data_IF_824454144524
#
_entry.id   IF_824454144524
#
_cell.length_a   1.000
_cell.length_b   1.000
_cell.length_c   1.000
_cell.angle_alpha   90.00
_cell.angle_beta   90.00
_cell.angle_gamma   90.00
#
_symmetry.space_group_name_H-M   'P 1'
#
loop_
_entity.id
_entity.type
_entity.pdbx_description
1 polymer ?
#
# COMPACT_ATOMS: atom_id res chain seq x y z
N UNK A 1 56.49 -63.65 -12.22
CA UNK A 1 55.14 -64.05 -13.19
C UNK A 1 54.13 -64.74 -13.26
N UNK A 2 53.03 -63.91 -11.77
CA UNK A 2 51.86 -64.69 -11.23
C UNK A 2 51.09 -63.87 -10.63
N UNK A 3 50.67 -62.22 -10.81
CA UNK A 3 49.87 -61.71 -10.12
C UNK A 3 48.58 -60.80 -11.07
N UNK A 4 48.19 -61.42 -12.35
CA UNK A 4 47.24 -60.72 -12.90
C UNK A 4 45.97 -61.46 -13.27
N UNK A 5 45.48 -62.44 -12.11
CA UNK A 5 44.46 -63.27 -12.31
C UNK A 5 43.59 -63.17 -11.46
N UNK A 6 43.48 -62.06 -10.33
CA UNK A 6 42.90 -62.35 -9.41
C UNK A 6 41.51 -61.03 -9.08
N UNK A 7 41.60 -59.97 -10.16
CA UNK A 7 41.00 -58.86 -10.51
C UNK A 7 39.49 -58.88 -11.69
N UNK A 8 38.75 -60.22 -11.53
CA UNK A 8 37.78 -60.31 -12.47
C UNK A 8 36.54 -61.43 -12.55
N UNK A 9 36.34 -61.78 -10.87
CA UNK A 9 35.43 -63.09 -10.85
C UNK A 9 34.55 -62.67 -9.91
N UNK A 10 33.93 -61.30 -9.38
CA UNK A 10 32.92 -61.17 -8.61
C UNK A 10 32.01 -60.37 -8.78
N UNK A 11 31.89 -59.64 -10.31
CA UNK A 11 30.45 -58.84 -10.29
C UNK A 11 29.96 -59.45 -11.59
N UNK A 12 29.96 -60.96 -11.96
CA UNK A 12 29.18 -61.36 -13.26
C UNK A 12 28.38 -62.25 -12.98
N UNK A 13 27.95 -62.57 -11.34
CA UNK A 13 27.28 -63.77 -11.23
C UNK A 13 25.45 -62.96 -10.71
N UNK A 14 24.60 -61.88 -11.48
CA UNK A 14 23.70 -60.93 -10.81
C UNK A 14 22.59 -60.61 -12.35
N UNK A 15 23.74 -61.28 -13.98
CA UNK A 15 22.27 -60.36 -14.48
C UNK A 15 22.29 -61.73 -15.72
N UNK A 16 21.91 -63.15 -15.04
CA UNK A 16 20.98 -63.95 -16.01
C UNK A 16 20.02 -64.38 -15.22
N UNK A 17 18.43 -63.82 -14.92
CA UNK A 17 17.65 -64.52 -14.78
C UNK A 17 16.82 -63.84 -15.61
N UNK A 18 15.35 -64.73 -16.49
CA UNK A 18 14.24 -63.85 -17.33
C UNK A 18 14.27 -63.43 -18.48
N UNK A 19 14.71 -64.30 -19.72
CA UNK A 19 14.41 -64.22 -20.52
C UNK A 19 12.90 -65.10 -20.40
N UNK A 20 11.65 -64.16 -20.43
CA UNK A 20 10.54 -65.22 -21.06
C UNK A 20 9.87 -64.55 -22.50
N UNK A 21 9.90 -65.07 -23.45
CA UNK A 21 9.81 -65.02 -24.94
C UNK A 21 8.31 -64.68 -25.04
N UNK A 22 7.63 -63.91 -25.40
CA UNK A 22 6.17 -63.64 -26.37
C UNK A 22 6.19 -63.05 -27.94
N UNK A 23 5.72 -64.16 -28.76
CA UNK A 23 5.36 -63.48 -30.34
C UNK A 23 4.46 -62.70 -30.12
N UNK A 24 4.99 -62.22 -31.90
CA UNK A 24 3.92 -60.53 -31.79
C UNK A 24 2.80 -61.10 -31.87
N UNK A 25 1.55 -60.10 -31.78
CA UNK A 25 0.42 -60.31 -32.74
C UNK A 25 0.37 -58.67 -32.42
N UNK A 26 -0.08 -57.98 -33.90
CA UNK A 26 -0.34 -56.54 -34.51
C UNK A 26 -1.87 -56.65 -34.12
N UNK A 27 -2.45 -56.03 -34.03
CA UNK A 27 -3.57 -55.51 -33.74
C UNK A 27 -3.90 -53.54 -33.77
N UNK A 28 -3.84 -53.40 -34.83
CA UNK A 28 -4.47 -51.90 -34.98
C UNK A 28 -5.58 -51.46 -34.23
N UNK A 29 -5.99 -50.69 -33.44
CA UNK A 29 -7.01 -49.89 -33.13
C UNK A 29 -6.61 -48.36 -32.15
N UNK A 30 -7.39 -47.45 -33.07
CA UNK A 30 -7.49 -46.17 -33.08
C UNK A 30 -8.31 -46.07 -31.77
N UNK A 31 -7.95 -45.14 -30.80
CA UNK A 31 -9.32 -44.36 -30.49
C UNK A 31 -8.38 -43.36 -30.09
N UNK A 32 -8.48 -41.96 -30.17
CA UNK A 32 -8.96 -40.77 -29.54
C UNK A 32 -8.23 -40.56 -28.11
N UNK A 33 -7.22 -39.88 -27.34
CA UNK A 33 -7.49 -39.60 -25.75
C UNK A 33 -6.79 -38.21 -26.00
N UNK A 34 -7.77 -37.22 -25.36
CA UNK A 34 -7.56 -36.49 -24.80
C UNK A 34 -6.06 -35.63 -24.69
N UNK A 35 -5.93 -34.16 -25.43
CA UNK A 35 -4.78 -33.16 -25.22
C UNK A 35 -4.94 -33.00 -23.75
N UNK A 36 -4.55 -33.83 -23.09
CA UNK A 36 -4.01 -33.23 -21.41
C UNK A 36 -2.56 -33.16 -21.68
N UNK A 37 -2.52 -31.65 -21.78
CA UNK A 37 -0.88 -31.02 -21.37
C UNK A 37 -0.36 -31.20 -20.18
N UNK A 38 0.55 -32.66 -19.98
CA UNK A 38 1.21 -32.87 -19.53
C UNK A 38 1.83 -32.38 -18.25
N UNK A 39 1.31 -32.67 -17.20
CA UNK A 39 2.78 -31.60 -16.18
C UNK A 39 3.74 -32.69 -15.68
N UNK A 40 4.38 -33.31 -17.05
CA UNK A 40 5.34 -34.41 -16.42
C UNK A 40 6.31 -33.75 -16.17
N UNK A 41 7.11 -32.37 -16.37
CA UNK A 41 8.21 -31.42 -16.26
C UNK A 41 8.66 -31.57 -14.76
N UNK A 42 7.46 -31.42 -14.13
CA UNK A 42 7.21 -30.42 -12.34
C UNK A 42 7.88 -32.00 -11.40
N UNK A 43 7.06 -33.21 -11.87
CA UNK A 43 7.67 -34.29 -10.90
C UNK A 43 8.72 -34.91 -11.03
N UNK A 44 9.30 -34.84 -12.22
CA UNK A 44 10.94 -35.09 -11.98
C UNK A 44 11.92 -34.05 -11.68
N UNK A 45 11.73 -33.03 -11.33
CA UNK A 45 12.80 -32.15 -10.43
C UNK A 45 12.35 -32.41 -9.14
N UNK A 46 11.38 -32.00 -8.68
CA UNK A 46 10.89 -32.62 -7.49
C UNK A 46 11.41 -33.86 -6.73
N UNK A 47 11.58 -34.89 -7.71
CA UNK A 47 12.31 -36.08 -7.45
C UNK A 47 13.13 -35.65 -7.32
N UNK A 48 14.14 -35.22 -8.18
CA UNK A 48 15.90 -34.96 -7.92
C UNK A 48 16.14 -34.18 -7.23
N UNK A 49 15.38 -33.04 -6.58
CA UNK A 49 15.64 -32.14 -5.98
C UNK A 49 15.37 -32.84 -4.21
N UNK A 50 14.52 -33.65 -4.14
CA UNK A 50 14.50 -34.51 -3.10
C UNK A 50 15.67 -35.61 -2.57
N UNK A 51 16.33 -36.19 -3.65
CA UNK A 51 17.11 -36.97 -4.12
C UNK A 51 18.15 -36.40 -3.61
N UNK A 52 18.85 -35.00 -3.76
CA UNK A 52 19.97 -34.54 -3.72
C UNK A 52 19.55 -34.26 -2.26
N UNK A 53 18.86 -33.19 -2.18
CA UNK A 53 18.83 -32.78 -1.12
C UNK A 53 18.86 -33.29 0.57
N UNK A 54 18.42 -34.62 0.39
CA UNK A 54 18.16 -35.95 0.96
C UNK A 54 19.20 -37.08 1.31
N UNK A 55 19.61 -37.10 0.41
CA UNK A 55 20.89 -37.71 0.24
C UNK A 55 21.81 -37.60 1.50
N UNK A 56 22.57 -38.77 1.75
CA UNK A 56 23.79 -38.61 2.16
C UNK A 56 25.48 -37.42 0.88
N UNK A 57 26.22 -36.76 1.35
CA UNK A 57 26.56 -36.03 0.40
C UNK A 57 27.53 -37.03 -0.02
N UNK A 58 27.94 -36.97 -1.67
CA UNK A 58 29.12 -38.00 -2.38
C UNK A 58 29.42 -37.15 -3.66
N UNK A 59 30.85 -37.76 -3.89
CA UNK A 59 31.38 -36.98 -4.99
C UNK A 59 31.56 -38.11 -6.29
N UNK A 60 31.46 -37.51 -7.24
CA UNK A 60 31.41 -38.41 -8.89
C UNK A 60 32.56 -38.43 -9.61
N UNK A 61 33.32 -39.70 -9.65
CA UNK A 61 34.46 -39.90 -10.29
C UNK A 61 34.61 -40.49 -11.65
N UNK A 62 34.10 -39.76 -12.97
CA UNK A 62 34.72 -40.31 -14.35
C UNK A 62 35.61 -40.89 -14.72
N UNK A 63 35.60 -42.32 -14.56
CA UNK A 63 36.87 -43.39 -15.24
C UNK A 63 36.76 -43.74 -16.29
N UNK A 64 37.78 -43.70 -17.46
CA UNK A 64 37.92 -44.53 -18.37
C UNK A 64 38.88 -45.59 -18.48
N UNK A 65 38.35 -46.61 -18.45
CA UNK A 65 38.44 -47.72 -18.96
C UNK A 65 38.14 -48.75 -20.27
N UNK A 66 38.94 -48.71 -20.57
CA UNK A 66 38.72 -49.40 -22.17
C UNK A 66 37.77 -48.65 -23.44
N UNK A 67 37.97 -47.45 -23.13
CA UNK A 67 36.96 -46.79 -24.43
C UNK A 67 35.81 -46.10 -24.07
N UNK A 68 35.67 -47.18 -22.09
CA UNK A 68 34.14 -46.70 -21.87
C UNK A 68 33.93 -45.89 -20.60
N UNK A 69 33.45 -45.16 -20.30
CA UNK A 69 33.24 -43.68 -18.93
C UNK A 69 32.54 -44.38 -18.45
N UNK A 70 32.79 -44.47 -17.25
CA UNK A 70 31.82 -45.47 -15.83
C UNK A 70 31.93 -44.25 -14.94
N UNK A 71 30.50 -44.37 -14.64
CA UNK A 71 30.36 -43.00 -13.05
C UNK A 71 30.74 -43.90 -12.14
N UNK A 72 31.10 -43.18 -11.37
CA UNK A 72 31.48 -44.22 -9.45
C UNK A 72 30.81 -43.07 -8.82
N UNK A 73 29.76 -43.44 -7.76
CA UNK A 73 29.68 -43.14 -6.81
C UNK A 73 30.43 -42.89 -5.63
N UNK A 74 31.47 -41.92 -4.98
CA UNK A 74 32.53 -41.79 -3.50
C UNK A 74 31.96 -41.35 -2.64
N UNK A 75 32.49 -41.62 -1.35
CA UNK A 75 32.27 -41.07 -0.34
C UNK A 75 33.31 -39.70 -0.53
N UNK A 76 32.67 -38.65 0.09
CA UNK A 76 33.56 -37.13 0.42
C UNK A 76 35.19 -36.93 0.30
N UNK A 77 35.85 -36.53 -1.42
CA UNK A 77 36.99 -36.78 -1.26
C UNK A 77 37.43 -35.69 -0.32
N UNK A 78 38.74 -36.09 0.78
CA UNK A 78 39.40 -35.31 1.65
C UNK A 78 40.13 -34.30 0.67
N UNK A 79 39.90 -32.59 0.50
CA UNK A 79 40.65 -32.18 -0.28
C UNK A 79 40.92 -30.89 0.26
N UNK A 80 41.44 -29.59 0.54
CA UNK A 80 41.82 -28.41 1.34
C UNK A 80 40.97 -27.88 0.56
N UNK A 81 40.07 -27.12 1.76
CA UNK A 81 38.98 -26.33 0.97
C UNK A 81 37.89 -27.04 0.25
N UNK A 82 37.88 -27.90 0.31
CA UNK A 82 36.77 -28.81 -0.89
C UNK A 82 37.11 -28.34 -2.22
N UNK A 83 37.89 -27.95 -2.43
CA UNK A 83 38.33 -27.38 -4.10
C UNK A 83 38.61 -29.10 -4.81
N UNK A 84 38.24 -28.63 -6.21
CA UNK A 84 38.57 -29.62 -6.96
C UNK A 84 39.96 -30.25 -7.24
N UNK A 85 40.58 -31.60 -6.91
CA UNK A 85 42.23 -31.51 -7.04
C UNK A 85 42.71 -31.33 -8.83
N UNK A 86 43.86 -31.16 -9.07
CA UNK A 86 44.20 -31.13 -10.01
C UNK A 86 44.51 -32.31 -10.64
N UNK A 87 44.34 -32.99 -11.83
CA UNK A 87 44.46 -34.12 -12.40
C UNK A 87 45.68 -34.39 -12.46
N UNK A 88 46.47 -35.75 -11.54
CA UNK A 88 48.10 -35.77 -11.93
C UNK A 88 48.48 -36.14 -12.77
N UNK A 89 48.92 -36.48 -13.44
CA UNK A 89 49.50 -37.32 -14.27
C UNK A 89 50.32 -38.89 -13.92
N UNK A 90 50.51 -38.84 -12.88
CA UNK A 90 50.95 -40.39 -12.16
C UNK A 90 50.68 -39.72 -10.93
N UNK A 91 50.28 -41.17 -10.04
CA UNK A 91 50.16 -41.75 -8.64
C UNK A 91 48.61 -42.17 -8.22
N UNK A 92 48.46 -42.76 -7.58
CA UNK A 92 47.09 -43.49 -7.23
C UNK A 92 46.00 -42.68 -6.46
N UNK A 93 44.94 -42.56 -6.95
CA UNK A 93 43.82 -42.20 -5.49
C UNK A 93 42.96 -43.28 -4.90
N UNK A 94 43.26 -43.49 -3.59
CA UNK A 94 42.43 -43.75 -2.92
C UNK A 94 41.09 -43.40 -2.97
N UNK A 95 39.87 -44.21 -2.79
CA UNK A 95 38.53 -44.15 -2.87
C UNK A 95 37.68 -44.87 -2.28
N UNK A 96 36.56 -44.65 -1.65
CA UNK A 96 35.38 -45.56 -1.33
C UNK A 96 33.97 -45.43 -1.79
N UNK A 97 33.80 -46.45 -2.50
CA UNK A 97 32.30 -46.31 -3.03
C UNK A 97 31.43 -45.93 -1.94
N UNK A 98 30.52 -45.26 -2.44
CA UNK A 98 29.10 -44.94 -1.08
C UNK A 98 28.53 -45.91 -1.08
N UNK A 99 28.36 -47.32 -2.14
CA UNK A 99 27.68 -48.53 -1.84
C UNK A 99 28.15 -49.64 -0.95
N UNK A 100 29.48 -49.46 -1.06
CA UNK A 100 30.48 -50.39 -0.21
C UNK A 100 31.74 -49.40 0.89
N UNK A 101 31.31 -48.62 1.91
CA UNK A 101 32.09 -47.86 2.83
C UNK A 101 33.53 -48.44 3.35
N UNK A 102 33.30 -49.63 3.50
CA UNK A 102 34.17 -50.47 4.83
C UNK A 102 35.81 -51.24 3.63
N UNK A 103 35.28 -50.64 2.11
CA UNK A 103 36.61 -50.99 1.39
C UNK A 103 36.79 -50.40 0.65
N UNK A 104 38.00 -49.84 0.58
CA UNK A 104 39.39 -48.68 -0.04
C UNK A 104 40.08 -49.13 -0.90
N UNK A 105 39.51 -48.59 -2.25
CA UNK A 105 39.61 -48.81 -3.56
C UNK A 105 40.45 -47.53 -4.23
N UNK A 106 41.66 -48.70 -4.89
CA UNK A 106 42.75 -47.83 -5.81
C UNK A 106 42.68 -47.79 -6.73
N UNK A 107 42.26 -46.43 -7.46
CA UNK A 107 42.38 -46.17 -8.93
C UNK A 107 43.43 -45.39 -9.37
N UNK A 108 44.35 -45.18 -10.63
CA UNK A 108 45.00 -44.35 -11.21
C UNK A 108 44.23 -43.24 -11.69
N UNK A 109 45.33 -42.21 -11.12
CA UNK A 109 45.14 -40.87 -12.11
C UNK A 109 45.21 -40.95 -13.05
N UNK A 110 45.56 -41.80 -14.19
CA UNK A 110 45.53 -41.52 -15.32
C UNK A 110 44.24 -41.90 -15.85
N UNK A 111 43.83 -42.79 -15.45
CA UNK A 111 42.48 -43.25 -15.82
C UNK A 111 40.95 -42.17 -15.59
N UNK A 112 41.37 -40.86 -14.43
CA UNK A 112 40.47 -40.52 -13.96
C UNK A 112 40.25 -38.82 -15.51
N UNK A 113 39.14 -39.37 -15.76
CA UNK A 113 38.68 -38.28 -17.05
C UNK A 113 38.38 -36.65 -16.31
N UNK A 114 36.93 -36.73 -15.32
CA UNK A 114 36.82 -35.82 -14.37
C UNK A 114 36.69 -36.37 -12.99
N UNK A 115 36.20 -35.06 -12.28
CA UNK A 115 36.27 -35.28 -10.93
C UNK A 115 35.00 -34.39 -10.70
N UNK A 116 33.79 -34.97 -10.61
CA UNK A 116 32.12 -33.49 -10.61
C UNK A 116 32.24 -33.70 -8.83
N UNK A 117 32.63 -32.53 -7.97
CA UNK A 117 32.19 -32.90 -6.52
C UNK A 117 31.01 -32.28 -6.34
N UNK A 118 30.22 -32.73 -4.97
CA UNK A 118 29.23 -32.54 -4.88
C UNK A 118 28.53 -31.02 -4.87
N UNK A 119 29.30 -30.18 -4.07
CA UNK A 119 28.84 -28.88 -4.01
C UNK A 119 28.73 -28.14 -6.05
N UNK A 120 29.93 -28.51 -7.10
CA UNK A 120 29.84 -28.86 -8.23
C UNK A 120 27.97 -29.04 -8.88
N UNK A 121 27.59 -30.25 -8.59
CA UNK A 121 26.49 -30.93 -8.51
C UNK A 121 25.35 -30.22 -8.30
N UNK A 122 25.61 -29.74 -7.08
CA UNK A 122 24.40 -29.33 -6.65
C UNK A 122 24.07 -27.69 -7.42
N UNK A 123 25.42 -26.59 -7.50
CA UNK A 123 25.20 -25.67 -8.22
C UNK A 123 25.01 -25.98 -9.71
N UNK A 124 25.52 -27.14 -10.16
CA UNK A 124 24.37 -27.64 -11.59
C UNK A 124 23.12 -27.74 -11.82
N UNK A 125 22.61 -28.22 -10.98
CA UNK A 125 21.29 -28.27 -10.73
C UNK A 125 20.57 -26.95 -10.64
N UNK A 126 21.27 -26.22 -9.44
CA UNK A 126 20.39 -24.81 -9.66
C UNK A 126 20.22 -24.50 -10.60
N UNK A 127 21.32 -24.02 -11.94
CA UNK A 127 21.54 -23.52 -12.97
C UNK A 127 20.43 -24.13 -13.93
N UNK A 128 20.10 -25.51 -13.66
CA UNK A 128 19.30 -26.39 -14.79
C UNK A 128 17.96 -25.66 -14.37
N UNK A 129 17.37 -25.79 -12.82
CA UNK A 129 15.91 -25.56 -12.44
C UNK A 129 15.98 -24.08 -13.15
N UNK A 130 16.62 -22.68 -12.50
CA UNK A 130 16.58 -21.52 -13.26
C UNK A 130 16.55 -21.43 -14.70
N UNK A 131 17.16 -22.28 -15.47
CA UNK A 131 16.72 -22.67 -17.25
C UNK A 131 15.46 -23.13 -17.30
N UNK A 132 15.11 -23.71 -16.78
CA UNK A 132 13.81 -24.08 -16.95
C UNK A 132 12.43 -23.87 -16.50
N UNK A 133 13.09 -22.12 -15.82
CA UNK A 133 12.09 -21.43 -15.19
C UNK A 133 11.66 -21.95 -13.95
N UNK A 134 11.69 -23.02 -13.37
CA UNK A 134 11.54 -23.74 -11.99
C UNK A 134 12.16 -23.14 -10.55
N UNK A 135 11.49 -21.48 -10.20
CA UNK A 135 12.19 -20.77 -9.35
C UNK A 135 11.85 -21.42 -7.96
N UNK A 136 11.25 -21.84 -7.28
CA UNK A 136 10.24 -22.05 -6.44
C UNK A 136 11.78 -23.57 -5.88
N UNK A 137 11.59 -24.41 -6.72
CA UNK A 137 12.98 -25.51 -6.37
C UNK A 137 14.19 -24.97 -5.84
N UNK A 138 14.36 -23.87 -6.78
CA UNK A 138 15.53 -22.89 -7.02
C UNK A 138 16.02 -22.27 -5.58
N UNK A 139 15.06 -21.47 -5.43
CA UNK A 139 15.17 -21.14 -3.96
C UNK A 139 15.69 -22.03 -2.87
N UNK A 140 14.92 -23.17 -2.87
CA UNK A 140 14.80 -23.92 -1.47
C UNK A 140 17.07 -24.27 -1.86
N UNK A 141 17.22 -24.70 -2.62
CA UNK A 141 18.72 -24.41 -2.66
C UNK A 141 19.76 -23.29 -2.14
N UNK A 142 19.03 -22.14 -2.79
CA UNK A 142 19.58 -20.99 -1.97
C UNK A 142 19.59 -20.63 -0.28
N UNK A 143 18.69 -21.32 -0.03
CA UNK A 143 18.21 -21.43 1.48
C UNK A 143 19.06 -22.39 2.08
N UNK A 144 19.98 -23.63 1.02
CA UNK A 144 20.53 -24.83 1.57
C UNK A 144 22.04 -23.91 1.48
N UNK A 145 21.99 -23.50 1.02
CA UNK A 145 23.83 -22.89 0.75
C UNK A 145 23.58 -22.11 1.54
N UNK A 146 23.09 -21.23 2.01
CA UNK A 146 23.11 -20.37 3.14
C UNK A 146 23.38 -20.64 4.32
N UNK A 147 22.81 -21.80 4.35
CA UNK A 147 23.13 -22.62 5.74
C UNK A 147 24.21 -23.78 5.83
N UNK A 148 24.45 -23.67 4.88
CA UNK A 148 25.91 -25.03 5.27
C UNK A 148 27.13 -24.92 4.21
N UNK A 149 26.75 -23.80 3.28
CA UNK A 149 27.74 -23.49 2.31
C UNK A 149 28.20 -22.14 2.31
N UNK A 150 28.17 -21.48 3.50
CA UNK A 150 28.54 -19.90 3.00
C UNK A 150 29.79 -19.64 2.14
N UNK A 151 30.17 -18.43 1.81
CA UNK A 151 30.56 -18.45 0.72
C UNK A 151 31.42 -19.37 -0.36
N UNK A 152 30.43 -20.09 -1.09
CA UNK A 152 30.92 -21.18 -2.10
C UNK A 152 30.82 -20.53 -3.18
N UNK A 153 32.32 -20.13 -4.28
CA UNK A 153 32.35 -19.93 -5.35
C UNK A 153 31.43 -20.51 -6.42
N UNK A 154 30.40 -19.57 -7.12
CA UNK A 154 29.66 -19.63 -7.94
C UNK A 154 28.35 -19.41 -7.50
N UNK A 155 27.95 -19.38 -6.10
CA UNK A 155 26.64 -19.72 -5.68
C UNK A 155 26.12 -17.78 -5.80
N UNK A 156 27.32 -16.84 -5.65
CA UNK A 156 26.45 -15.31 -5.91
C UNK A 156 26.39 -15.66 -7.46
N UNK A 157 26.85 -15.85 -8.39
CA UNK A 157 26.72 -15.45 -9.66
C UNK A 157 25.13 -16.67 -10.11
N UNK A 158 25.04 -18.01 -9.70
CA UNK A 158 23.85 -18.45 -9.87
C UNK A 158 22.76 -17.37 -9.47
N UNK A 159 22.79 -17.15 -7.82
CA UNK A 159 21.65 -16.22 -7.62
C UNK A 159 21.24 -14.70 -8.18
N UNK A 160 22.94 -13.95 -8.66
CA UNK A 160 22.96 -13.03 -9.62
C UNK A 160 21.32 -13.22 -10.68
N UNK A 161 21.72 -14.16 -11.92
CA UNK A 161 20.87 -15.09 -12.92
C UNK A 161 19.79 -14.87 -12.43
N UNK A 162 19.50 -15.76 -11.49
CA UNK A 162 18.16 -16.41 -10.46
C UNK A 162 17.03 -14.77 -10.21
N UNK A 163 17.95 -13.96 -9.70
CA UNK A 163 17.25 -12.54 -9.37
C UNK A 163 16.43 -12.24 -10.86
N UNK A 164 17.76 -11.96 -11.75
CA UNK A 164 17.37 -11.27 -13.12
C UNK A 164 16.01 -12.28 -13.65
N UNK A 165 16.33 -13.30 -13.72
CA UNK A 165 15.11 -14.17 -14.63
C UNK A 165 14.05 -14.51 -13.89
N UNK A 166 13.83 -14.45 -12.44
CA UNK A 166 12.38 -14.63 -11.86
C UNK A 166 11.94 -12.84 -11.89
N UNK A 167 12.75 -11.93 -11.49
CA UNK A 167 12.41 -10.60 -12.25
C UNK A 167 11.59 -10.38 -13.08
N UNK A 168 12.16 -10.92 -14.58
CA UNK A 168 11.69 -10.99 -15.64
C UNK A 168 10.39 -11.89 -15.82
N UNK A 169 10.43 -12.99 -15.52
CA UNK A 169 9.18 -13.65 -15.15
C UNK A 169 7.46 -12.75 -14.84
N UNK A 170 8.28 -12.41 -13.56
CA UNK A 170 7.47 -11.45 -12.79
C UNK A 170 6.57 -10.18 -12.99
N UNK A 171 7.83 -9.77 -13.34
CA UNK A 171 7.38 -8.37 -14.50
C UNK A 171 6.45 -8.93 -16.16
N UNK A 172 6.45 -10.12 -16.72
CA UNK A 172 5.71 -10.34 -17.67
C UNK A 172 4.28 -11.08 -17.09
N UNK A 173 4.01 -11.37 -15.52
CA UNK A 173 2.70 -11.97 -15.08
C UNK A 173 1.78 -10.64 -15.24
N UNK A 174 2.75 -9.72 -15.43
CA UNK A 174 1.60 -8.37 -14.97
C UNK A 174 2.10 -7.04 -13.82
N UNK A 175 0.80 -6.44 -14.16
CA UNK A 175 0.71 -4.86 -12.90
C UNK A 175 1.11 -5.54 -11.32
N UNK A 176 0.18 -6.75 -10.94
CA UNK A 176 0.38 -7.27 -9.83
C UNK A 176 1.75 -7.61 -9.29
N UNK A 177 2.55 -8.00 -10.01
CA UNK A 177 4.17 -8.15 -9.53
C UNK A 177 5.06 -7.31 -9.91
N UNK A 178 4.72 -6.27 -10.56
CA UNK A 178 5.75 -5.11 -10.95
C UNK A 178 6.53 -4.72 -9.24
N UNK A 179 6.00 -5.07 -8.53
CA UNK A 179 7.00 -3.85 -7.42
C UNK A 179 7.79 -5.59 -6.79
N UNK A 180 7.62 -6.76 -6.56
CA UNK A 180 8.29 -7.75 -6.47
C UNK A 180 9.20 -7.95 -7.70
N UNK A 181 8.82 -7.74 -8.41
CA UNK A 181 10.41 -7.74 -9.55
C UNK A 181 11.27 -6.68 -9.51
N UNK A 182 10.55 -5.40 -8.96
CA UNK A 182 11.35 -4.47 -8.67
C UNK A 182 12.02 -5.12 -7.85
N UNK A 183 12.08 -5.09 -6.52
CA UNK A 183 12.40 -5.73 -5.39
C UNK A 183 13.69 -6.46 -5.69
N UNK A 184 13.51 -7.43 -6.17
CA UNK A 184 14.85 -8.62 -6.93
C UNK A 184 15.93 -8.16 -7.44
N UNK A 185 15.22 -6.99 -8.66
CA UNK A 185 16.07 -6.63 -9.49
C UNK A 185 17.03 -5.28 -8.91
N UNK A 186 16.33 -4.97 -7.51
CA UNK A 186 17.35 -3.96 -6.80
C UNK A 186 18.23 -4.20 -5.92
N UNK A 187 18.14 -5.81 -5.08
CA UNK A 187 18.68 -6.78 -4.54
C UNK A 187 20.03 -6.91 -5.71
N UNK A 188 19.79 -7.15 -6.72
CA UNK A 188 20.60 -7.25 -8.03
C UNK A 188 21.49 -6.45 -8.23
N UNK A 189 21.02 -5.20 -8.29
CA UNK A 189 21.74 -4.09 -8.48
C UNK A 189 22.56 -3.30 -7.54
N UNK A 190 22.07 -3.75 -6.48
CA UNK A 190 22.83 -3.54 -4.80
C UNK A 190 24.26 -4.24 -4.46
N UNK A 191 23.97 -5.77 -5.11
CA UNK A 191 25.39 -7.15 -4.87
C UNK A 191 25.79 -5.97 -6.30
N UNK A 192 25.80 -6.33 -7.20
CA UNK A 192 26.43 -6.48 -8.51
C UNK A 192 25.50 -5.12 -9.61
N UNK A 193 25.74 -3.74 -9.59
CA UNK A 193 25.57 -2.76 -10.72
C UNK A 193 25.90 -2.98 -11.64
N UNK A 194 27.08 -3.65 -12.10
CA UNK A 194 27.25 -3.65 -13.34
C UNK A 194 27.07 -5.30 -14.18
N UNK A 195 26.05 -5.72 -13.73
CA UNK A 195 25.52 -7.28 -13.96
C UNK A 195 24.46 -6.93 -15.29
N UNK A 196 25.27 -7.43 -16.07
CA UNK A 196 24.64 -7.89 -17.76
C UNK A 196 23.92 -9.37 -18.11
N UNK A 197 23.32 -9.41 -18.01
CA UNK A 197 22.44 -10.50 -18.73
C UNK A 197 23.20 -11.43 -19.75
N UNK A 198 23.21 -12.92 -20.18
CA UNK A 198 23.38 -13.59 -20.92
C UNK A 198 23.23 -13.14 -22.21
N UNK A 199 21.50 -12.04 -22.39
CA UNK A 199 21.59 -11.24 -23.27
C UNK A 199 21.98 -9.95 -23.77
N UNK A 200 22.52 -10.02 -22.92
CA UNK A 200 23.64 -8.61 -23.03
C UNK A 200 22.73 -7.14 -22.52
N UNK A 201 21.81 -7.93 -22.03
CA UNK A 201 21.06 -6.68 -20.98
C UNK A 201 21.12 -6.20 -19.47
N UNK A 202 21.90 -5.22 -19.54
CA UNK A 202 22.36 -4.70 -17.98
C UNK A 202 21.13 -4.71 -17.32
N UNK A 203 21.16 -5.02 -16.29
CA UNK A 203 20.03 -4.94 -15.12
C UNK A 203 19.44 -3.38 -15.05
N UNK A 204 20.09 -2.24 -15.10
CA UNK A 204 19.37 -0.97 -15.11
C UNK A 204 18.13 -1.13 -15.85
N UNK A 205 18.81 -1.15 -16.98
CA UNK A 205 17.77 -1.17 -18.05
C UNK A 205 16.10 -1.81 -17.80
N UNK A 206 16.33 -2.78 -17.38
CA UNK A 206 15.08 -3.88 -16.84
C UNK A 206 14.71 -3.16 -15.34
N UNK A 207 15.09 -2.59 -14.14
CA UNK A 207 14.76 -1.43 -13.60
C UNK A 207 13.93 -0.36 -13.91
N UNK A 208 14.54 0.41 -15.01
CA UNK A 208 14.02 1.24 -15.50
C UNK A 208 12.40 0.80 -16.36
N UNK A 209 12.59 -0.34 -17.27
CA UNK A 209 11.19 -0.63 -17.18
C UNK A 209 10.58 -1.24 -16.82
N UNK A 210 10.54 -2.03 -15.70
CA UNK A 210 9.61 -2.43 -14.52
C UNK A 210 9.10 -0.97 -13.52
N UNK A 211 10.11 -0.05 -13.60
CA UNK A 211 10.36 0.92 -12.14
C UNK A 211 8.80 1.87 -13.37
N UNK A 212 8.79 1.87 -14.87
CA UNK A 212 8.20 2.91 -15.60
C UNK A 212 6.58 2.44 -15.60
N UNK A 213 6.62 0.91 -15.67
CA UNK A 213 5.22 0.20 -15.39
C UNK A 213 4.66 0.91 -14.05
N UNK A 214 5.33 0.66 -13.39
CA UNK A 214 4.49 1.21 -11.52
C UNK A 214 4.46 2.51 -11.55
N UNK A 215 5.39 3.19 -12.25
CA UNK A 215 5.00 4.75 -12.19
C UNK A 215 3.97 4.95 -13.20
N UNK A 216 3.62 5.10 -14.31
CA UNK A 216 2.64 5.28 -15.16
C UNK A 216 0.91 4.42 -14.34
N UNK A 217 1.12 2.81 -13.96
CA UNK A 217 0.03 2.74 -12.90
C UNK A 217 -0.10 3.45 -11.88
N UNK A 218 0.84 4.02 -10.81
CA UNK A 218 0.04 5.04 -9.81
C UNK A 218 -0.12 6.60 -10.57
N UNK A 219 0.36 7.02 -11.31
CA UNK A 219 0.04 8.45 -12.11
C UNK A 219 -1.54 8.20 -12.21
N UNK A 220 -1.49 6.64 -13.16
CA UNK A 220 -3.10 6.23 -14.13
C UNK A 220 -4.24 6.19 -12.48
N UNK A 221 -3.57 6.04 -11.52
CA UNK A 221 -4.76 6.31 -10.26
C UNK A 221 -4.78 7.46 -9.61
N UNK A 222 -3.92 8.15 -9.85
CA UNK A 222 -4.02 9.28 -9.45
C UNK A 222 -3.32 9.10 -7.84
N UNK A 223 -2.28 8.49 -7.99
CA UNK A 223 -1.23 8.26 -6.87
C UNK A 223 -0.19 8.82 -6.62
N UNK A 224 -0.59 10.51 -6.81
CA UNK A 224 0.84 11.21 -7.18
C UNK A 224 1.61 11.12 -5.67
N UNK A 225 1.33 11.22 -4.38
CA UNK A 225 2.47 11.08 -3.65
C UNK A 225 2.83 9.75 -3.37
N UNK A 226 2.31 8.68 -3.49
CA UNK A 226 3.23 7.26 -4.21
C UNK A 226 4.32 7.71 -4.96
N UNK A 227 3.97 7.90 -6.28
CA UNK A 227 4.80 8.46 -7.40
C UNK A 227 5.96 9.28 -7.15
N UNK A 228 5.98 10.14 -5.99
CA UNK A 228 7.45 11.30 -5.58
C UNK A 228 7.53 10.50 -4.81
N UNK A 229 7.29 9.59 -3.45
CA UNK A 229 7.72 9.38 -2.75
C UNK A 229 9.24 7.91 -3.70
N UNK A 230 8.30 7.36 -4.06
CA UNK A 230 9.25 6.45 -4.77
C UNK A 230 10.28 6.83 -5.65
N UNK A 231 9.88 8.09 -6.61
CA UNK A 231 11.17 8.58 -7.42
C UNK A 231 12.08 8.86 -6.61
N UNK A 232 11.84 9.39 -5.51
CA UNK A 232 12.70 9.88 -4.66
C UNK A 232 13.64 8.87 -3.63
N UNK A 233 12.93 7.88 -3.56
CA UNK A 233 13.88 6.41 -3.27
C UNK A 233 14.64 6.01 -4.37
N UNK A 234 14.34 6.56 -5.54
CA UNK A 234 14.70 5.53 -6.40
C UNK A 234 16.16 6.27 -7.10
N UNK A 235 16.02 7.46 -6.65
CA UNK A 235 16.82 8.73 -7.41
C UNK A 235 18.18 8.44 -5.84
N UNK A 236 17.75 7.69 -4.73
CA UNK A 236 18.73 8.26 -3.58
C UNK A 236 19.55 6.71 -3.95
N UNK A 237 18.66 5.77 -4.42
CA UNK A 237 19.88 4.17 -4.39
C UNK A 237 20.70 4.02 -5.60
N UNK A 238 19.91 4.69 -6.57
CA UNK A 238 20.40 4.62 -8.05
C UNK A 238 21.10 5.97 -8.63
N UNK A 239 20.86 6.55 -8.23
CA UNK A 239 20.91 7.90 -8.86
C UNK A 239 19.52 8.53 -10.12
N UNK A 240 19.94 9.83 -10.22
CA UNK A 240 18.93 10.63 -11.33
C UNK A 240 19.10 10.31 -12.41
N UNK A 241 20.40 10.35 -12.92
CA UNK A 241 21.22 10.05 -14.36
C UNK A 241 20.81 8.48 -14.98
N UNK A 242 20.89 7.91 -14.11
CA UNK A 242 20.56 6.16 -14.82
C UNK A 242 19.02 5.89 -14.65
N UNK A 243 18.14 6.97 -14.47
CA UNK A 243 16.99 6.73 -14.18
C UNK A 243 15.99 7.46 -15.23
N UNK A 244 15.84 7.20 -16.48
CA UNK A 244 14.75 8.39 -17.53
C UNK A 244 13.56 8.23 -16.90
N UNK A 245 13.00 7.02 -16.64
CA UNK A 245 11.77 6.85 -16.10
C UNK A 245 11.06 7.34 -15.38
N UNK A 246 12.22 8.03 -14.05
CA UNK A 246 11.77 8.87 -12.64
C UNK A 246 11.63 10.00 -13.65
N UNK A 247 12.70 10.49 -14.67
CA UNK A 247 12.43 12.24 -14.94
C UNK A 247 11.39 12.41 -15.60
N UNK A 248 10.75 11.56 -16.22
CA UNK A 248 9.86 11.16 -16.78
C UNK A 248 8.28 11.05 -16.55
N UNK A 249 8.25 10.65 -15.28
CA UNK A 249 7.18 11.01 -14.47
C UNK A 249 7.31 11.78 -13.53
N UNK A 250 8.59 12.83 -13.10
CA UNK A 250 8.84 13.85 -13.06
C UNK A 250 7.92 14.85 -13.57
N UNK A 251 8.40 15.00 -14.68
CA UNK A 251 7.83 15.99 -15.71
C UNK A 251 6.45 15.88 -16.28
N UNK A 252 6.20 14.84 -16.14
CA UNK A 252 4.39 14.76 -16.13
C UNK A 252 3.61 15.17 -14.91
N UNK A 253 4.30 15.00 -13.33
CA UNK A 253 3.86 15.81 -12.29
C UNK A 253 3.85 16.84 -12.43
N UNK A 254 5.19 17.15 -13.03
CA UNK A 254 5.46 18.99 -13.04
C UNK A 254 4.53 19.80 -13.89
N UNK A 255 4.19 18.94 -15.31
CA UNK A 255 2.88 19.47 -16.00
C UNK A 255 1.53 19.65 -15.73
N UNK A 256 1.21 18.29 -15.09
CA UNK A 256 -0.28 18.31 -13.90
C UNK A 256 -0.22 19.26 -13.24
N UNK A 257 0.89 19.76 -12.25
CA UNK A 257 0.66 20.98 -10.90
C UNK A 257 0.64 22.15 -12.06
N UNK A 258 1.99 22.72 -12.56
CA UNK A 258 1.46 23.85 -13.88
C UNK A 258 0.20 23.80 -14.23
N UNK A 259 -0.55 22.58 -14.99
CA UNK A 259 -1.99 23.11 -14.83
C UNK A 259 -2.80 23.25 -14.32
N UNK A 260 -2.56 23.05 -12.90
CA UNK A 260 -3.36 23.75 -11.84
C UNK A 260 -2.84 24.94 -11.11
N UNK A 261 -1.79 25.56 -11.24
CA UNK A 261 -1.12 26.31 -11.17
C UNK A 261 -2.09 27.55 -11.76
N UNK A 262 -2.01 27.17 -13.49
CA UNK A 262 -3.21 28.47 -14.33
C UNK A 262 -4.12 28.24 -14.04
N UNK A 263 -4.78 27.35 -13.89
CA UNK A 263 -6.31 26.70 -13.37
C UNK A 263 -6.41 28.13 -12.12
N UNK A 264 -5.30 27.88 -11.20
CA UNK A 264 -5.76 28.65 -9.66
C UNK A 264 -5.47 30.64 -10.04
N UNK A 265 -4.29 30.60 -10.93
CA UNK A 265 -4.33 32.12 -11.42
C UNK A 265 -5.51 32.66 -12.09
N UNK A 266 -6.38 32.02 -12.90
CA UNK A 266 -7.29 32.37 -13.69
C UNK A 266 -9.02 32.34 -12.85
N UNK A 267 -8.91 31.45 -11.44
CA UNK A 267 -9.86 31.85 -11.06
C UNK A 267 -9.31 32.37 -9.84
N UNK A 268 -8.21 32.74 -9.28
CA UNK A 268 -8.03 34.48 -8.50
C UNK A 268 -8.52 35.62 -9.63
N UNK A 269 -7.85 35.80 -10.63
CA UNK A 269 -8.18 36.83 -11.31
C UNK A 269 -9.80 37.05 -12.19
N UNK A 270 -10.83 35.99 -11.92
CA UNK A 270 -12.06 36.24 -11.94
C UNK A 270 -12.80 36.07 -10.57
N UNK A 271 -11.88 36.24 -9.48
CA UNK A 271 -12.36 36.73 -7.95
C UNK A 271 -13.04 35.22 -7.48
N UNK A 272 -13.30 33.85 -8.25
CA UNK A 272 -13.71 32.98 -7.85
C UNK A 272 -12.74 31.93 -6.55
N UNK A 273 -12.24 32.75 -5.66
CA UNK A 273 -11.31 32.55 -4.81
C UNK A 273 -11.17 31.00 -4.27
N UNK A 274 -12.61 30.64 -3.88
CA UNK A 274 -13.37 29.10 -3.38
C UNK A 274 -12.52 27.93 -4.33
N UNK A 275 -12.36 28.47 -5.89
CA UNK A 275 -12.30 27.33 -6.86
C UNK A 275 -10.28 27.23 -6.91
N UNK A 276 -10.10 28.41 -6.87
CA UNK A 276 -8.29 29.02 -6.60
C UNK A 276 -8.36 28.48 -5.30
N UNK A 277 -8.19 28.15 -4.18
CA UNK A 277 -8.03 27.43 -3.19
C UNK A 277 -7.97 25.42 -3.12
N UNK A 278 -8.76 25.34 -4.37
CA UNK A 278 -9.18 23.76 -4.27
C UNK A 278 -7.99 23.54 -5.45
N UNK A 279 -7.99 24.39 -6.32
CA UNK A 279 -6.83 24.02 -7.05
C UNK A 279 -5.07 24.26 -6.59
N UNK A 280 -4.99 25.42 -6.00
CA UNK A 280 -4.10 25.77 -5.44
C UNK A 280 -3.30 24.17 -4.42
N UNK A 281 -4.38 23.61 -3.44
CA UNK A 281 -3.93 22.46 -2.48
C UNK A 281 -3.76 21.42 -3.73
N UNK A 282 -4.76 20.73 -5.04
CA UNK A 282 -4.47 20.22 -5.73
C UNK A 282 -3.02 20.38 -6.53
N UNK A 283 -2.81 21.24 -6.76
CA UNK A 283 -1.02 21.96 -7.39
C UNK A 283 -0.32 21.42 -5.91
N UNK A 284 -0.16 21.63 -4.97
CA UNK A 284 0.04 21.25 -3.62
C UNK A 284 0.60 19.70 -3.65
N UNK A 285 -0.72 19.01 -3.75
CA UNK A 285 -0.68 17.28 -3.32
C UNK A 285 0.29 17.00 -4.71
N UNK A 286 0.17 17.07 -6.34
CA UNK A 286 0.71 16.79 -7.12
C UNK A 286 2.24 16.86 -7.06
N UNK A 287 2.70 18.37 -7.07
CA UNK A 287 4.01 18.96 -7.07
C UNK A 287 3.87 20.21 -6.54
N UNK A 288 4.37 20.16 -4.90
CA UNK A 288 4.91 21.20 -4.01
C UNK A 288 5.95 21.73 -4.06
N UNK A 289 6.89 21.29 -4.93
CA UNK A 289 8.39 21.89 -5.25
C UNK A 289 8.22 22.73 -6.64
N UNK A 290 6.70 23.21 -7.44
CA UNK A 290 6.56 24.06 -8.36
C UNK A 290 6.84 24.94 -8.02
N UNK A 291 7.71 25.60 -8.87
CA UNK A 291 8.38 27.04 -8.84
C UNK A 291 7.54 28.13 -9.05
N UNK A 292 7.34 29.10 -8.01
CA UNK A 292 5.83 30.11 -7.80
C UNK A 292 5.00 29.57 -7.76
N UNK A 293 4.69 28.26 -6.71
CA UNK A 293 3.92 27.70 -6.79
C UNK A 293 3.17 27.95 -5.46
N UNK A 294 4.08 28.04 -4.26
CA UNK A 294 4.48 27.90 -2.90
C UNK A 294 3.43 29.30 -2.80
N UNK A 295 4.11 29.99 -3.56
CA UNK A 295 3.93 31.63 -3.39
C UNK A 295 2.59 32.31 -3.57
N UNK A 296 2.28 31.82 -4.84
CA UNK A 296 0.51 31.57 -5.16
C UNK A 296 -0.53 30.78 -3.87
N UNK A 297 0.08 30.42 -4.06
CA UNK A 297 -0.72 29.14 -2.60
C UNK A 297 -1.19 30.07 -1.31
N UNK A 298 -0.07 30.91 -0.89
CA UNK A 298 0.22 31.80 0.28
C UNK A 298 -0.62 33.11 -0.15
N UNK A 299 -0.89 33.70 -1.39
CA UNK A 299 -1.56 34.74 -1.86
C UNK A 299 -3.34 34.38 -1.96
N UNK A 300 -3.43 33.23 -2.26
CA UNK A 300 -4.44 32.48 -2.16
C UNK A 300 -5.18 32.45 -0.82
N UNK A 301 -4.26 32.12 0.22
CA UNK A 301 -4.37 31.55 1.46
C UNK A 301 -4.77 33.02 2.13
N UNK A 302 -4.22 34.22 1.90
CA UNK A 302 -4.86 35.34 2.04
C UNK A 302 -5.97 36.21 1.78
N UNK A 303 -6.56 36.01 0.70
CA UNK A 303 -7.41 36.29 -0.07
C UNK A 303 -8.56 35.46 0.58
N UNK A 304 -8.50 34.08 0.83
CA UNK A 304 -9.52 33.63 1.53
C UNK A 304 -8.93 32.39 2.09
N UNK A 305 -9.29 32.68 3.80
CA UNK A 305 -8.24 31.92 4.39
C UNK A 305 -9.55 30.46 4.62
N UNK A 306 -9.03 29.64 4.59
CA UNK A 306 -9.45 28.02 4.89
C UNK A 306 -9.01 27.34 5.96
N UNK A 307 -10.00 27.14 6.89
CA UNK A 307 -9.21 26.32 7.77
C UNK A 307 -9.16 24.55 7.88
N UNK A 308 -8.61 23.87 7.58
CA UNK A 308 -8.92 22.31 7.84
C UNK A 308 -8.67 21.98 9.43
N UNK A 309 -9.72 21.06 9.62
CA UNK A 309 -9.70 20.53 10.88
C UNK A 309 -10.32 18.97 10.75
N UNK A 310 -9.45 18.05 11.06
CA UNK A 310 -9.04 16.66 11.52
C UNK A 310 -10.45 16.10 12.56
N UNK A 311 -11.11 15.50 11.70
CA UNK A 311 -11.91 14.95 13.56
C UNK A 311 -12.15 13.27 13.64
N UNK A 312 -12.40 12.79 14.42
CA UNK A 312 -12.48 11.02 14.12
C UNK A 312 -13.78 11.14 14.06
N UNK A 313 -14.99 11.45 14.08
CA UNK A 313 -16.27 11.21 13.50
C UNK A 313 -16.81 12.19 13.08
N UNK A 314 -17.33 11.49 11.50
CA UNK A 314 -18.47 12.29 10.74
C UNK A 314 -19.69 12.70 11.52
N UNK A 315 -20.27 14.12 11.75
CA UNK A 315 -21.82 14.11 11.83
C UNK A 315 -22.46 13.36 11.44
N UNK A 316 -23.42 13.18 11.60
CA UNK A 316 -24.99 11.95 11.11
C UNK A 316 -26.20 13.32 10.74
N UNK A 317 -25.92 14.42 11.63
CA UNK A 317 -26.91 15.53 11.63
C UNK A 317 -26.75 16.93 12.38
N UNK A 318 -26.40 18.23 11.78
CA UNK A 318 -26.03 19.11 12.24
C UNK A 318 -27.42 19.93 12.80
N UNK A 319 -26.53 19.15 14.48
CA UNK A 319 -28.08 19.74 15.79
C UNK A 319 -26.90 20.22 16.49
N UNK A 320 -27.08 20.87 17.32
CA UNK A 320 -26.51 21.91 18.35
C UNK A 320 -27.06 21.00 19.90
N UNK A 321 -27.89 20.73 19.89
CA UNK A 321 -28.87 20.61 21.32
C UNK A 321 -28.30 19.12 21.39
N UNK A 322 -27.92 18.10 20.52
CA UNK A 322 -27.46 17.10 20.67
C UNK A 322 -26.33 16.61 21.67
N UNK A 323 -26.66 15.81 23.09
CA UNK A 323 -25.62 15.48 23.95
C UNK A 323 -24.84 14.13 23.57
N UNK A 324 -25.85 13.59 22.76
CA UNK A 324 -25.22 12.14 22.54
C UNK A 324 -24.47 12.29 21.43
N UNK A 325 -23.96 13.16 20.92
CA UNK A 325 -23.28 13.30 19.52
C UNK A 325 -22.37 14.56 19.30
N UNK A 326 -21.31 14.45 20.17
CA UNK A 326 -19.96 15.57 19.64
C UNK A 326 -19.70 16.00 18.33
N UNK A 327 -20.05 15.16 17.18
CA UNK A 327 -20.02 15.92 15.82
C UNK A 327 -21.23 16.24 14.92
N UNK A 328 -22.30 15.94 15.60
CA UNK A 328 -23.52 16.69 15.43
C UNK A 328 -23.29 17.91 15.96
N UNK A 329 -23.37 18.21 17.31
CA UNK A 329 -23.11 19.01 18.27
C UNK A 329 -22.27 20.48 17.48
N UNK A 330 -20.59 19.84 17.17
CA UNK A 330 -19.96 20.74 17.15
C UNK A 330 -20.36 21.31 15.45
N UNK A 331 -20.97 20.57 14.23
CA UNK A 331 -21.32 21.09 13.50
C UNK A 331 -22.63 21.93 13.77
N UNK A 332 -23.60 21.50 13.99
CA UNK A 332 -24.53 22.54 15.04
C UNK A 332 -23.87 23.81 15.41
N UNK A 333 -23.04 24.06 16.20
CA UNK A 333 -23.01 25.29 16.22
C UNK A 333 -22.21 26.23 15.26
N UNK A 334 -21.57 25.75 13.82
CA UNK A 334 -21.15 26.17 12.54
C UNK A 334 -22.07 27.05 11.97
N UNK A 335 -23.12 26.18 12.09
CA UNK A 335 -24.29 25.84 10.66
C UNK A 335 -25.44 26.94 11.20
N UNK A 336 -26.07 26.67 12.78
CA UNK A 336 -27.36 27.48 13.30
C UNK A 336 -26.90 28.31 14.25
N UNK A 337 -27.76 28.72 14.48
CA UNK A 337 -28.06 29.85 15.40
C UNK A 337 -28.66 29.64 15.97
N UNK A 338 -29.33 30.22 17.51
CA UNK A 338 -30.30 29.45 18.30
C UNK A 338 -30.47 31.03 18.83
N UNK A 339 -32.21 31.15 19.44
CA UNK A 339 -33.18 32.48 19.72
C UNK A 339 -31.75 33.57 21.10
N UNK A 340 -30.97 32.00 22.09
CA UNK A 340 -29.75 32.16 23.05
C UNK A 340 -28.86 31.67 22.62
N UNK A 341 -27.52 32.09 22.96
CA UNK A 341 -26.68 31.38 22.90
C UNK A 341 -25.71 31.46 24.22
N UNK A 342 -25.51 30.07 24.68
CA UNK A 342 -24.28 30.10 25.74
C UNK A 342 -22.91 30.52 25.31
N UNK A 343 -22.63 31.68 25.81
CA UNK A 343 -21.28 32.44 25.94
C UNK A 343 -20.30 32.13 27.05
N UNK A 344 -20.40 31.55 27.96
CA UNK A 344 -19.98 30.68 28.80
C UNK A 344 -19.96 31.00 30.30
N UNK A 345 -19.54 30.53 31.12
CA UNK A 345 -19.56 30.78 32.71
C UNK A 345 -19.54 32.67 33.34
N UNK A 346 -20.00 32.78 33.71
CA UNK A 346 -20.06 34.37 33.77
C UNK A 346 -19.77 34.07 35.46
N UNK A 347 -19.54 35.20 36.55
CA UNK A 347 -19.42 35.65 37.66
C UNK A 347 -20.28 35.07 38.68
N UNK A 348 -21.38 35.32 38.48
CA UNK A 348 -22.71 34.85 39.34
C UNK A 348 -23.75 33.79 38.73
N UNK A 349 -23.86 33.23 37.11
CA UNK A 349 -24.98 33.29 36.36
C UNK A 349 -24.11 32.53 34.77
N UNK A 350 -24.47 31.49 33.99
CA UNK A 350 -24.11 31.29 32.91
C UNK A 350 -24.39 32.55 31.73
N UNK A 351 -23.80 33.39 30.88
CA UNK A 351 -24.11 34.53 30.12
C UNK A 351 -24.62 33.84 29.24
N UNK A 352 -25.22 34.82 28.58
CA UNK A 352 -25.79 34.39 27.51
C UNK A 352 -26.19 35.64 26.50
N UNK A 353 -25.80 35.42 25.09
CA UNK A 353 -26.40 36.79 23.88
C UNK A 353 -27.49 35.76 23.06
N UNK A 354 -27.59 36.90 22.75
CA UNK A 354 -29.06 36.64 21.53
C UNK A 354 -27.91 37.11 20.21
N UNK A 355 -28.19 36.35 18.60
CA UNK A 355 -28.00 36.97 17.78
C UNK A 355 -28.82 38.44 17.24
N UNK A 356 -30.34 38.81 17.82
CA UNK A 356 -30.70 39.51 17.36
C UNK A 356 -30.64 40.50 17.59
N UNK A 357 -29.89 41.18 19.08
CA UNK A 357 -29.78 42.47 19.98
C UNK A 357 -29.41 42.14 20.68
N UNK A 358 -30.38 42.71 21.42
CA UNK A 358 -30.12 42.99 23.17
C UNK A 358 -31.48 41.98 23.65
N UNK A 359 -30.83 41.49 25.09
CA UNK A 359 -32.10 40.98 25.69
C UNK A 359 -31.91 41.22 27.22
N UNK A 360 -32.71 41.69 28.36
CA UNK A 360 -32.93 42.28 29.49
C UNK A 360 -33.79 41.54 30.06
N UNK A 361 -33.65 41.21 31.44
CA UNK A 361 -34.73 40.95 32.64
C UNK A 361 -35.13 42.29 32.98
N UNK A 362 -36.14 42.06 33.44
CA UNK A 362 -37.18 43.04 34.58
C UNK A 362 -36.46 43.32 35.31
N UNK A 363 -36.80 44.16 36.14
CA UNK A 363 -36.36 44.28 37.71
C UNK A 363 -36.83 43.68 38.64
N UNK A 364 -38.03 43.37 38.41
CA UNK A 364 -38.44 42.52 39.22
C UNK A 364 -38.68 40.46 38.43
N UNK A 365 -38.35 40.30 37.94
CA UNK A 365 -37.31 38.78 37.33
C UNK A 365 -38.62 38.38 36.75
N UNK A 366 -39.92 39.12 36.56
CA UNK A 366 -40.94 38.56 35.84
C UNK A 366 -41.08 38.83 34.74
N UNK A 367 -40.05 39.19 33.64
CA UNK A 367 -40.24 39.28 32.45
C UNK A 367 -39.21 39.45 31.72
N UNK A 368 -39.18 39.40 30.66
CA UNK A 368 -38.27 38.96 29.68
C UNK A 368 -38.10 40.36 28.87
N UNK A 369 -37.49 41.55 28.24
CA UNK A 369 -37.09 42.19 27.41
C UNK A 369 -36.32 41.78 25.87
N UNK A 370 -36.61 41.32 24.79
CA UNK A 370 -35.78 41.32 23.74
C UNK A 370 -36.16 42.68 22.80
N UNK A 371 -35.14 42.95 22.49
CA UNK A 371 -34.95 44.03 21.39
C UNK A 371 -34.14 43.93 20.59
N UNK A 372 -34.67 43.77 19.12
CA UNK A 372 -34.39 43.06 17.71
C UNK A 372 -33.58 44.03 17.61
N UNK A 373 -32.48 44.27 16.80
CA UNK A 373 -31.14 45.24 16.16
C UNK A 373 -31.29 44.66 14.88
N UNK A 374 -31.86 45.74 13.66
CA UNK A 374 -32.14 45.12 12.56
C UNK A 374 -30.66 45.41 11.54
N UNK A 375 -29.83 46.00 12.24
CA UNK A 375 -28.15 46.10 12.00
C UNK A 375 -27.48 44.50 11.91
N UNK A 376 -27.86 43.70 12.53
CA UNK A 376 -27.25 42.24 12.96
C UNK A 376 -28.16 41.40 12.25
N UNK A 377 -29.18 41.84 11.69
CA UNK A 377 -29.99 40.35 10.51
C UNK A 377 -29.40 40.69 9.33
N UNK A 378 -29.08 39.45 8.39
CA UNK A 378 -28.63 39.33 7.21
C UNK A 378 -29.70 40.13 6.17
N UNK A 379 -30.74 39.71 6.60
CA UNK A 379 -31.66 40.54 6.05
C UNK A 379 -32.79 41.22 6.99
N UNK A 380 -32.75 42.80 7.26
CA UNK A 380 -33.47 43.35 7.90
C UNK A 380 -35.52 43.34 7.86
N UNK A 381 -35.86 42.78 6.80
CA UNK A 381 -37.27 42.36 6.69
C UNK A 381 -37.31 41.04 7.26
N UNK A 382 -36.54 40.08 7.47
CA UNK A 382 -36.71 38.58 7.51
C UNK A 382 -37.42 38.55 8.60
N UNK A 383 -37.07 39.12 9.74
CA UNK A 383 -37.11 39.09 10.98
C UNK A 383 -37.65 40.17 12.57
N UNK A 384 -38.77 40.01 12.27
CA UNK A 384 -39.71 41.60 13.58
C UNK A 384 -39.68 40.84 14.76
N UNK A 385 -40.58 41.58 15.36
CA UNK A 385 -40.95 40.90 16.96
C UNK A 385 -42.25 40.48 16.73
N UNK A 386 -43.28 40.23 15.73
CA UNK A 386 -44.06 39.54 15.47
C UNK A 386 -44.07 38.28 15.21
N UNK A 387 -43.03 38.00 14.50
CA UNK A 387 -42.23 36.57 14.11
C UNK A 387 -41.80 35.46 15.50
N UNK A 388 -40.55 36.73 16.03
CA UNK A 388 -40.11 36.27 17.58
C UNK A 388 -41.20 35.88 18.46
N UNK A 389 -42.38 36.67 18.80
CA UNK A 389 -43.26 36.70 19.47
C UNK A 389 -44.26 35.37 19.28
N UNK A 390 -45.07 34.83 17.86
CA UNK A 390 -45.14 33.60 17.42
C UNK A 390 -44.29 32.45 17.23
N UNK A 391 -43.10 32.47 17.67
CA UNK A 391 -42.39 31.52 18.44
C UNK A 391 -41.93 31.29 19.53
N UNK A 392 -42.15 32.27 20.21
CA UNK A 392 -42.11 31.92 21.80
C UNK A 392 -43.90 31.41 22.22
N UNK A 393 -44.68 31.93 21.39
CA UNK A 393 -46.06 31.57 21.58
C UNK A 393 -46.02 30.42 21.47
N UNK A 394 -45.42 29.36 19.90
CA UNK A 394 -45.41 28.04 19.58
C UNK A 394 -44.52 27.63 20.77
N UNK A 395 -43.81 28.07 21.08
CA UNK A 395 -43.13 26.72 22.09
C UNK A 395 -43.88 27.03 23.50
N UNK A 396 -44.92 27.68 23.28
CA UNK A 396 -45.82 27.44 24.95
C UNK A 396 -47.00 26.56 24.69
N UNK A 397 -47.21 26.38 23.18
CA UNK A 397 -48.67 25.58 22.57
C UNK A 397 -48.41 23.98 22.62
N UNK A 398 -48.72 23.15 24.16
CA UNK A 398 -48.79 21.86 23.59
C UNK A 398 -49.21 21.20 22.55
N UNK A 399 -49.92 21.21 21.81
CA UNK A 399 -50.01 20.82 20.22
C UNK A 399 -49.23 21.14 19.30
N UNK A 400 -48.32 22.43 19.85
CA UNK A 400 -47.34 22.58 18.73
C UNK A 400 -46.20 21.99 18.25
N UNK A 401 -45.30 21.79 17.33
CA UNK A 401 -44.05 20.81 17.19
C UNK A 401 -42.77 21.46 18.19
N UNK A 402 -43.09 22.62 18.35
CA UNK A 402 -42.07 22.96 19.02
C UNK A 402 -41.79 23.43 20.58
N UNK A 403 -43.17 23.06 21.03
CA UNK A 403 -43.28 22.98 22.47
C UNK A 403 -41.76 22.53 23.39
N UNK A 404 -42.11 23.13 24.51
CA UNK A 404 -41.06 23.51 25.29
C UNK A 404 -41.87 23.73 26.41
N UNK A 405 -41.87 22.15 27.51
CA UNK A 405 -42.54 22.47 28.62
C UNK A 405 -42.20 23.40 30.26
N UNK A 406 -40.81 23.73 29.79
CA UNK A 406 -39.94 24.39 30.75
C UNK A 406 -40.44 25.72 30.42
N UNK A 407 -40.83 26.39 29.47
CA UNK A 407 -41.19 27.58 28.54
C UNK A 407 -42.52 27.82 29.17
N UNK A 408 -43.46 26.83 28.71
CA UNK A 408 -44.97 26.79 28.99
C UNK A 408 -45.46 26.82 30.23
N UNK A 409 -44.56 26.19 31.36
CA UNK A 409 -44.83 25.97 32.57
C UNK A 409 -44.41 27.74 33.13
N UNK A 410 -43.59 28.79 32.35
CA UNK A 410 -42.96 29.96 33.12
C UNK A 410 -43.76 30.80 32.34
N UNK A 411 -44.35 30.74 31.38
CA UNK A 411 -44.68 31.44 29.94
C UNK A 411 -46.09 32.55 30.55
N UNK A 412 -46.54 33.61 30.52
CA UNK A 412 -48.07 34.31 30.76
C UNK A 412 -48.37 34.74 29.51
N UNK A 413 -47.98 35.94 28.96
CA UNK A 413 -48.73 36.19 27.80
C UNK A 413 -47.35 37.39 27.21
N UNK A 414 -47.23 37.58 25.75
CA UNK A 414 -46.39 38.28 25.28
C UNK A 414 -46.71 40.06 24.45
N UNK A 415 -45.85 40.69 24.89
CA UNK A 415 -46.44 41.89 24.58
C UNK A 415 -45.47 42.60 23.20
N UNK A 416 -45.56 42.57 21.87
CA UNK A 416 -45.17 43.54 21.02
C UNK A 416 -44.99 44.97 20.86
N UNK A 417 -43.77 45.49 20.93
CA UNK A 417 -43.89 46.76 21.68
C UNK A 417 -43.21 47.72 19.94
N UNK A 418 -44.24 47.93 19.06
CA UNK A 418 -43.27 48.59 18.35
C UNK A 418 -43.29 47.34 16.73
N UNK A 419 -42.13 47.29 16.36
CA UNK A 419 -41.54 46.32 15.57
C UNK A 419 -40.48 45.37 16.01
N UNK A 420 -39.82 46.18 16.94
CA UNK A 420 -38.53 45.58 16.95
C UNK A 420 -38.46 45.10 18.66
N UNK A 421 -38.88 45.12 19.36
CA UNK A 421 -39.19 44.87 20.85
C UNK A 421 -40.54 44.21 21.35
N UNK A 422 -39.80 43.08 22.01
CA UNK A 422 -40.51 42.24 22.66
C UNK A 422 -40.67 41.82 23.99
N UNK A 423 -41.57 41.55 24.60
CA UNK A 423 -41.75 41.62 25.97
C UNK A 423 -42.86 40.59 26.40
N UNK A 424 -42.14 39.66 26.86
CA UNK A 424 -42.23 38.69 27.21
C UNK A 424 -42.92 38.45 29.19
N UNK A 425 -43.79 38.32 29.41
CA UNK A 425 -44.49 38.47 30.61
C UNK A 425 -44.54 36.75 30.92
N UNK A 426 -43.99 36.22 32.47
CA UNK A 426 -43.67 35.73 33.15
C UNK A 426 -44.94 35.30 34.08
N UNK A 427 -45.35 33.88 34.55
CA UNK A 427 -46.24 33.33 35.75
C UNK A 427 -45.65 34.00 36.91
N UNK A 428 -44.50 33.52 37.26
CA UNK A 428 -43.36 33.77 38.41
C UNK A 428 -42.49 34.23 37.76
N UNK A 429 -41.26 34.85 39.48
CA UNK A 429 -40.10 35.13 39.14
C UNK A 429 -39.42 34.73 38.61
N UNK A 430 -38.33 34.12 37.77
CA UNK A 430 -37.13 33.19 36.96
C UNK A 430 -35.29 33.80 37.60
N UNK A 431 -34.70 33.32 37.49
CA UNK A 431 -33.44 33.77 37.84
C UNK A 431 -32.84 34.13 36.95
N UNK A 432 -33.06 32.55 35.19
CA UNK A 432 -32.07 32.82 33.88
C UNK A 432 -33.25 32.74 32.72
N UNK A 433 -33.90 32.99 32.77
CA UNK A 433 -34.95 32.48 31.91
C UNK A 433 -34.80 32.22 30.83
N UNK A 434 -33.56 33.34 30.25
CA UNK A 434 -32.31 32.86 28.61
C UNK A 434 -32.12 31.80 28.30
N UNK A 435 -31.40 30.89 29.54
CA UNK A 435 -31.76 29.68 29.76
C UNK A 435 -31.90 28.51 28.72
N UNK A 436 -33.54 28.71 28.86
CA UNK A 436 -34.78 28.28 28.20
C UNK A 436 -34.63 28.53 26.62
N UNK A 437 -34.47 29.64 26.49
CA UNK A 437 -34.09 29.78 24.76
C UNK A 437 -33.27 29.58 24.26
N UNK A 438 -32.67 28.55 24.66
CA UNK A 438 -31.44 27.59 23.60
C UNK A 438 -32.17 26.82 22.17
N UNK A 439 -33.43 27.09 21.78
CA UNK A 439 -33.79 26.62 20.27
C UNK A 439 -33.74 27.40 19.36
N UNK A 440 -33.85 26.72 18.31
CA UNK A 440 -33.66 26.96 16.81
C UNK A 440 -34.85 28.32 16.31
N UNK A 441 -34.25 28.83 15.63
CA UNK A 441 -35.68 30.04 14.89
C UNK A 441 -36.38 28.84 14.25
N UNK A 442 -35.44 27.93 13.39
CA UNK A 442 -36.33 27.32 12.03
C UNK A 442 -37.07 25.94 13.35
N UNK A 443 -37.87 25.07 12.76
CA UNK A 443 -38.37 23.88 13.03
C UNK A 443 -37.63 23.12 11.96
N UNK A 444 -37.50 23.07 11.07
CA UNK A 444 -37.04 22.12 10.22
C UNK A 444 -35.43 21.73 9.93
N UNK A 445 -35.13 20.92 10.24
CA UNK A 445 -33.89 20.15 10.27
C UNK A 445 -33.09 20.14 8.71
N UNK A 446 -33.96 20.62 7.80
CA UNK A 446 -33.46 20.69 6.26
C UNK A 446 -33.42 21.84 5.48
N UNK A 447 -34.29 23.18 6.31
CA UNK A 447 -34.07 24.10 5.91
C UNK A 447 -32.75 25.15 5.61
N UNK A 448 -32.85 25.77 4.19
CA UNK A 448 -31.67 26.33 4.05
C UNK A 448 -30.85 27.40 4.98
N UNK A 449 -31.93 28.00 5.46
CA UNK A 449 -31.44 28.65 6.64
C UNK A 449 -30.83 28.40 7.90
N UNK A 450 -29.40 28.22 7.37
CA UNK A 450 -27.85 28.28 7.84
C UNK A 450 -28.00 29.50 8.50
N UNK A 451 -28.60 30.06 8.77
CA UNK A 451 -27.82 31.15 10.24
C UNK A 451 -26.77 31.58 10.47
N UNK A 452 -26.00 30.10 10.99
CA UNK A 452 -25.00 30.56 11.10
C UNK A 452 -23.73 31.18 10.22
N UNK A 453 -22.63 31.26 10.74
CA UNK A 453 -21.09 31.90 10.53
C UNK A 453 -20.53 31.10 9.42
N UNK A 454 -21.67 29.76 8.75
CA UNK A 454 -21.07 28.82 7.85
C UNK A 454 -22.34 28.00 7.25
N UNK A 455 -22.17 27.68 6.32
CA UNK A 455 -22.78 26.95 4.95
C UNK A 455 -22.35 25.52 4.72
N UNK A 456 -22.86 24.68 4.52
CA UNK A 456 -22.62 23.38 4.15
C UNK A 456 -22.87 23.37 2.43
N UNK A 457 -21.49 23.52 2.08
CA UNK A 457 -21.11 23.44 0.88
C UNK A 457 -22.03 21.90 0.19
N UNK A 458 -23.22 21.83 -0.77
CA UNK A 458 -23.31 20.56 -2.06
C UNK A 458 -21.97 20.26 -2.46
N UNK A 459 -20.96 20.73 -3.01
CA UNK A 459 -19.99 20.40 -3.76
C UNK A 459 -19.66 19.04 -3.03
N UNK A 460 -19.73 17.50 -3.81
CA UNK A 460 -19.25 16.74 -4.13
C UNK A 460 -18.83 15.91 -2.83
N UNK A 461 -19.12 15.11 -2.50
CA UNK A 461 -19.01 13.79 -1.40
C UNK A 461 -17.86 13.63 -2.08
N UNK A 462 -16.30 13.41 -2.65
CA UNK A 462 -15.27 12.62 -3.12
C UNK A 462 -15.29 11.38 -1.63
N UNK A 463 -16.09 10.52 -2.40
CA UNK A 463 -15.88 8.88 -1.79
C UNK A 463 -14.27 8.55 -1.84
#
# INVERSE_FOLDING_TARGET
MSSKQNYFKSIQCLAERTWITLRPFAVTAALTVLLVLTPGSKIFAQVEFDRLMKAVPFDQLQINVDNQIQVLQIELLDTPNRRKPELLKRGVLEIRLLESPDEVYTVKWIDVDNIIMWEEKLLSEVHSLIDKGDFDNAFDYFLFFKRRYDGMPGVAQALQKYQFMQAGVWAAEGKERDLEALSLLESLYRDNPDFVSATGQPVIDEINAVLKRVLDDYISQDKMILVRKLSTRMIRSIGRDDLPSVVDAENRLIQQATVFKEQAQQAMDNNQLREAQQLSRQMMKVYPRLEGGRELAIEIARRYPVVLVGVTQKPTQPDRSRMDSWPDRRTGYLLRRTFMEFDGPGADRGKYSTPLGTVRQTGDKRGLIITIDPANLKDPDSLDGYLVSRRLLNMADVTHQNYVPQWASLFSHIDVRGVYEVVVHFRRPHVLPEALLQSFFDHNVNSDLADGYFRVDAAQSDD
#
